data_IF_583641642519
#
_entry.id   IF_583641642519
#
_cell.length_a   1.000
_cell.length_b   1.000
_cell.length_c   1.000
_cell.angle_alpha   90.00
_cell.angle_beta   90.00
_cell.angle_gamma   90.00
#
_symmetry.space_group_name_H-M   'P 1'
#
loop_
_entity.id
_entity.type
_entity.pdbx_description
1 polymer ?
#
# COMPACT_ATOMS: atom_id res chain seq x y z
N UNK A 1 -23.00 60.53 -10.06
CA UNK A 1 -24.07 59.88 -11.02
C UNK A 1 -22.67 59.18 -12.14
N UNK A 2 -23.26 57.80 -12.28
CA UNK A 2 -22.79 57.03 -13.18
C UNK A 2 -21.67 56.20 -13.26
N UNK A 3 -21.39 55.32 -12.89
CA UNK A 3 -21.15 53.75 -13.70
C UNK A 3 -19.45 53.58 -14.30
N UNK A 4 -18.81 52.78 -13.61
CA UNK A 4 -18.49 51.08 -13.86
C UNK A 4 -17.86 50.82 -15.13
N UNK A 5 -16.66 50.22 -14.80
CA UNK A 5 -16.36 49.33 -16.08
C UNK A 5 -14.18 49.02 -15.20
N UNK A 6 -14.57 48.02 -14.10
CA UNK A 6 -13.46 47.13 -13.81
C UNK A 6 -13.40 46.13 -14.11
N UNK A 7 -12.60 46.04 -15.48
CA UNK A 7 -13.03 44.54 -15.90
C UNK A 7 -11.96 43.67 -14.43
N UNK A 8 -12.62 42.60 -14.39
CA UNK A 8 -11.96 41.47 -13.74
C UNK A 8 -11.22 40.47 -14.19
N UNK A 9 -10.04 40.23 -14.29
CA UNK A 9 -9.61 39.53 -15.14
C UNK A 9 -9.55 38.34 -14.32
N UNK A 10 -10.76 37.58 -13.74
CA UNK A 10 -10.63 36.46 -12.99
C UNK A 10 -9.20 35.10 -14.17
N UNK A 11 -8.11 35.36 -13.39
CA UNK A 11 -7.17 34.38 -13.96
C UNK A 11 -7.79 33.08 -13.45
N UNK A 12 -7.86 32.14 -14.37
CA UNK A 12 -7.71 31.00 -14.38
C UNK A 12 -6.90 30.36 -13.89
N UNK A 13 -7.19 30.12 -12.28
CA UNK A 13 -6.13 29.19 -11.79
C UNK A 13 -6.34 27.70 -12.44
N UNK A 14 -5.88 27.34 -13.21
CA UNK A 14 -5.39 25.92 -13.74
C UNK A 14 -5.31 24.89 -12.00
N UNK A 15 -6.43 24.62 -11.86
CA UNK A 15 -6.86 23.69 -10.92
C UNK A 15 -6.71 22.53 -11.67
N UNK A 16 -5.22 22.31 -11.69
CA UNK A 16 -5.04 21.06 -12.13
C UNK A 16 -5.74 20.07 -11.04
N UNK A 17 -7.28 19.58 -11.52
CA UNK A 17 -7.58 18.33 -10.18
C UNK A 17 -7.05 17.02 -10.45
N UNK A 18 -5.40 16.88 -9.94
CA UNK A 18 -5.21 15.93 -9.21
C UNK A 18 -6.19 15.05 -8.65
N UNK A 19 -6.91 14.44 -9.96
CA UNK A 19 -7.58 13.04 -9.80
C UNK A 19 -7.02 12.31 -8.35
N UNK A 20 -6.77 12.85 -6.68
CA UNK A 20 -6.75 11.85 -6.03
C UNK A 20 -7.57 10.40 -5.77
N UNK A 21 -6.98 9.34 -6.61
CA UNK A 21 -7.73 8.03 -6.74
C UNK A 21 -8.70 7.94 -5.24
N UNK A 22 -9.79 7.95 -5.43
CA UNK A 22 -10.84 7.86 -4.15
C UNK A 22 -10.29 6.59 -3.10
N UNK A 23 -9.92 6.73 -2.30
CA UNK A 23 -9.61 5.41 -1.64
C UNK A 23 -10.82 4.67 -1.29
N UNK A 24 -11.26 3.34 -2.02
CA UNK A 24 -12.58 2.95 -1.52
C UNK A 24 -12.49 1.64 -0.51
N UNK A 25 -11.09 1.42 0.38
CA UNK A 25 -10.98 0.86 1.13
C UNK A 25 -10.07 1.13 2.01
N UNK A 26 -9.92 0.52 3.04
CA UNK A 26 -8.61 0.84 4.38
C UNK A 26 -8.87 -1.00 4.68
N UNK A 27 -7.62 -1.11 5.42
CA UNK A 27 -7.43 -2.63 6.31
C UNK A 27 -6.31 -2.31 6.98
N UNK A 28 -6.41 -2.30 8.05
CA UNK A 28 -5.60 -1.83 9.49
C UNK A 28 -5.33 -3.00 10.34
N UNK A 29 -3.82 -3.36 10.08
CA UNK A 29 -3.47 -5.03 10.26
C UNK A 29 -2.49 -4.58 11.58
N UNK A 30 -2.93 -5.10 12.71
CA UNK A 30 -2.10 -4.57 14.14
C UNK A 30 -0.56 -5.34 13.87
N UNK A 31 0.39 -4.88 14.24
CA UNK A 31 1.41 -5.97 14.15
C UNK A 31 2.79 -5.38 15.57
N UNK A 32 3.21 -6.23 15.85
CA UNK A 32 4.65 -5.64 16.50
C UNK A 32 6.05 -6.09 16.06
N UNK A 33 7.00 -5.55 16.96
CA UNK A 33 8.25 -6.47 16.04
C UNK A 33 8.23 -7.69 16.26
N UNK A 34 9.31 -8.08 16.15
CA UNK A 34 9.47 -9.70 15.96
C UNK A 34 8.28 -10.60 14.97
N UNK A 35 6.96 -9.89 15.24
CA UNK A 35 6.30 -10.95 13.74
C UNK A 35 6.10 -10.64 12.57
N UNK A 36 7.37 -9.63 11.80
CA UNK A 36 7.61 -9.56 10.71
C UNK A 36 9.00 -10.19 10.39
N UNK A 37 8.12 -11.22 9.54
CA UNK A 37 9.61 -12.03 8.65
C UNK A 37 9.56 -11.47 7.34
N UNK A 38 10.23 -11.05 6.73
CA UNK A 38 11.05 -10.92 5.15
C UNK A 38 11.89 -12.30 5.03
N UNK A 39 11.51 -13.51 4.15
CA UNK A 39 12.16 -13.86 3.58
C UNK A 39 12.12 -14.25 1.93
N UNK A 40 13.39 -14.72 1.29
CA UNK A 40 13.52 -14.61 0.38
C UNK A 40 12.30 -15.23 -0.74
N UNK A 41 12.00 -15.30 -1.64
CA UNK A 41 11.13 -15.95 -2.33
C UNK A 41 11.95 -17.05 -3.27
N UNK A 42 11.23 -17.84 -3.67
CA UNK A 42 11.90 -19.18 -4.43
C UNK A 42 12.63 -18.44 -5.85
N UNK A 43 13.95 -19.46 -6.10
CA UNK A 43 14.53 -18.80 -7.29
C UNK A 43 13.68 -18.64 -8.64
N UNK A 44 12.33 -19.47 -8.75
CA UNK A 44 11.80 -19.50 -9.96
C UNK A 44 10.79 -18.33 -9.96
N UNK A 45 10.42 -17.36 -8.65
CA UNK A 45 9.26 -16.75 -9.03
C UNK A 45 9.60 -15.36 -8.95
N UNK A 46 10.72 -15.21 -8.56
CA UNK A 46 11.20 -13.58 -8.14
C UNK A 46 11.30 -13.13 -6.99
N UNK A 47 11.32 -12.20 -5.75
CA UNK A 47 11.49 -11.14 -5.41
C UNK A 47 11.47 -11.46 -3.46
N UNK A 48 10.88 -10.79 -2.74
CA UNK A 48 10.56 -11.46 -1.67
C UNK A 48 9.28 -11.32 -0.66
N UNK A 49 9.31 -12.07 -0.18
CA UNK A 49 7.43 -12.17 0.63
C UNK A 49 7.66 -11.68 1.79
N UNK A 50 6.43 -10.73 2.89
CA UNK A 50 7.12 -10.47 4.01
C UNK A 50 5.77 -11.17 4.53
N UNK A 51 5.89 -11.99 5.51
CA UNK A 51 5.13 -12.89 6.27
C UNK A 51 4.94 -12.06 7.85
N UNK A 52 3.57 -12.04 8.14
CA UNK A 52 3.60 -11.03 9.16
C UNK A 52 2.54 -12.41 10.03
N UNK A 53 2.94 -12.54 11.41
CA UNK A 53 1.95 -13.45 12.28
C UNK A 53 1.70 -12.50 13.35
N UNK A 54 0.77 -11.93 12.98
CA UNK A 54 -0.01 -11.13 14.25
C UNK A 54 -0.83 -11.81 15.20
N UNK A 55 -0.69 -11.34 16.78
CA UNK A 55 -1.40 -12.53 18.02
C UNK A 55 -2.97 -12.35 17.27
N UNK A 56 -3.00 -14.22 17.17
CA UNK A 56 -4.93 -14.46 17.29
C UNK A 56 -4.68 -14.87 15.93
N UNK A 57 -4.75 -15.93 15.16
CA UNK A 57 -4.87 -16.57 13.87
C UNK A 57 -5.04 -16.07 12.79
N UNK A 58 -5.05 -15.08 12.65
CA UNK A 58 -4.31 -14.22 11.51
C UNK A 58 -3.65 -14.21 10.74
N UNK A 59 -3.00 -14.55 9.49
CA UNK A 59 -1.59 -14.12 9.13
C UNK A 59 -1.60 -13.34 7.48
N UNK A 60 -1.28 -12.17 7.38
CA UNK A 60 -0.81 -11.73 6.27
C UNK A 60 0.50 -12.00 5.49
N UNK A 61 0.52 -12.35 4.44
CA UNK A 61 1.55 -12.20 3.50
C UNK A 61 1.43 -11.14 2.20
N UNK A 62 2.72 -10.83 2.27
CA UNK A 62 2.85 -9.77 1.41
C UNK A 62 3.98 -10.20 0.38
N UNK A 63 3.57 -10.37 -1.10
CA UNK A 63 4.47 -10.84 -1.96
C UNK A 63 4.53 -10.18 -3.00
N UNK A 64 5.76 -9.79 -3.76
CA UNK A 64 6.16 -9.08 -4.76
C UNK A 64 6.18 -10.07 -6.14
N UNK A 65 5.50 -10.12 -7.50
CA UNK A 65 4.88 -11.58 -8.04
C UNK A 65 5.66 -10.84 -9.58
N UNK A 66 6.59 -11.94 -10.39
CA UNK A 66 6.87 -11.39 -11.80
C UNK A 66 5.51 -12.27 -12.58
N UNK A 67 4.84 -11.63 -13.33
CA UNK A 67 4.19 -12.36 -14.40
C UNK A 67 4.86 -12.00 -15.57
N UNK A 68 4.34 -12.47 -16.90
CA UNK A 68 4.10 -12.06 -17.97
C UNK A 68 4.41 -10.34 -18.08
N UNK A 69 4.75 -10.17 -18.32
CA UNK A 69 4.96 -8.21 -18.88
C UNK A 69 4.64 -7.11 -17.58
N UNK A 70 4.14 -8.00 -16.00
CA UNK A 70 3.68 -6.94 -15.59
C UNK A 70 4.16 -7.32 -14.01
N UNK A 71 4.93 -6.42 -13.06
CA UNK A 71 4.88 -6.77 -11.87
C UNK A 71 3.89 -6.44 -10.68
N UNK A 72 3.33 -7.32 -9.96
CA UNK A 72 2.42 -6.80 -8.90
C UNK A 72 2.51 -7.36 -7.33
N UNK A 73 1.79 -6.29 -6.46
CA UNK A 73 2.03 -6.80 -5.32
C UNK A 73 0.99 -7.59 -4.83
N UNK A 74 1.40 -9.02 -4.31
CA UNK A 74 0.00 -9.77 -3.75
C UNK A 74 -0.35 -9.46 -2.16
N UNK A 75 -1.32 -9.56 -1.64
CA UNK A 75 -1.49 -9.31 -0.63
C UNK A 75 -2.53 -10.62 0.07
N UNK A 76 -2.03 -11.42 0.65
CA UNK A 76 -2.92 -12.65 1.52
C UNK A 76 -3.14 -12.53 2.72
N UNK A 77 -4.72 -11.96 2.79
CA UNK A 77 -5.04 -12.03 4.12
C UNK A 77 -5.73 -13.65 4.67
N UNK A 78 -5.38 -14.05 5.37
CA UNK A 78 -5.85 -15.06 5.75
C UNK A 78 -6.43 -15.11 7.23
N UNK A 79 -7.52 -14.68 7.96
CA UNK A 79 -8.63 -15.19 8.70
C UNK A 79 -8.74 -16.47 9.27
N UNK A 80 -9.73 -16.33 10.39
CA UNK A 80 -10.02 -18.03 11.03
C UNK A 80 -11.83 -18.25 9.97
N UNK A 81 -11.85 -17.04 9.31
CA UNK A 81 -13.05 -17.70 8.84
C UNK A 81 -13.03 -17.11 7.17
N UNK A 82 -12.32 -16.27 6.58
CA UNK A 82 -12.29 -15.70 5.68
C UNK A 82 -11.02 -15.73 5.08
N UNK A 83 -10.42 -16.12 3.58
CA UNK A 83 -8.93 -15.56 2.81
C UNK A 83 -9.19 -14.62 1.88
N UNK A 84 -8.82 -13.54 2.08
CA UNK A 84 -8.80 -12.66 0.90
C UNK A 84 -7.24 -12.44 0.36
N UNK A 85 -7.12 -12.31 -1.45
CA UNK A 85 -6.36 -12.24 -1.91
C UNK A 85 -6.68 -10.44 -2.50
N UNK A 86 -5.94 -9.20 -2.19
CA UNK A 86 -5.48 -8.00 -3.59
C UNK A 86 -4.46 -7.92 -3.84
N UNK A 87 -4.60 -7.29 -5.20
CA UNK A 87 -3.45 -8.06 -6.14
C UNK A 87 -3.33 -6.37 -6.69
N UNK A 88 -2.37 -5.75 -6.50
CA UNK A 88 -2.20 -4.23 -7.06
C UNK A 88 -0.92 -4.28 -8.13
N UNK A 89 -1.24 -3.37 -9.08
CA UNK A 89 0.01 -3.18 -9.66
C UNK A 89 1.42 -2.45 -9.43
N UNK A 90 2.95 -2.91 -9.72
CA UNK A 90 3.68 -1.93 -9.13
C UNK A 90 4.85 -1.94 -10.12
N UNK A 91 5.01 -0.78 -9.97
CA UNK A 91 6.29 -0.34 -11.41
C UNK A 91 7.32 -1.48 -11.90
N UNK A 92 7.97 -1.52 -10.56
CA UNK A 92 9.03 -2.84 -10.98
C UNK A 92 9.33 -3.85 -9.23
N UNK A 93 10.25 -4.54 -9.69
CA UNK A 93 10.73 -6.09 -8.89
C UNK A 93 11.42 -4.88 -7.92
N UNK A 94 12.32 -4.15 -8.27
CA UNK A 94 13.03 -3.91 -7.14
C UNK A 94 12.47 -2.68 -6.35
N UNK A 95 11.64 -1.52 -7.10
CA UNK A 95 10.62 -1.04 -6.25
C UNK A 95 10.17 -1.77 -5.36
N UNK A 96 9.16 -2.76 -5.58
CA UNK A 96 8.45 -3.64 -4.61
C UNK A 96 9.05 -4.53 -3.40
N UNK A 97 10.45 -4.96 -3.70
CA UNK A 97 11.28 -5.58 -2.68
C UNK A 97 11.66 -4.14 -1.87
N UNK A 98 12.04 -3.07 -2.14
CA UNK A 98 12.51 -2.16 -1.25
C UNK A 98 11.37 -1.65 -0.46
N UNK A 99 9.64 -1.65 -1.12
CA UNK A 99 8.97 -1.46 -0.40
C UNK A 99 8.61 -2.40 0.93
N UNK A 100 8.31 -3.51 0.32
CA UNK A 100 8.16 -4.64 1.91
C UNK A 100 9.89 -4.83 2.76
N UNK A 101 11.17 -4.24 2.01
CA UNK A 101 12.21 -4.15 3.20
C UNK A 101 11.97 -3.00 3.74
N UNK A 102 11.35 -2.06 3.68
CA UNK A 102 11.01 -0.91 4.50
C UNK A 102 10.09 -1.25 5.18
N UNK A 103 8.87 -1.71 5.09
CA UNK A 103 7.71 -2.16 5.66
C UNK A 103 8.24 -3.08 6.84
N UNK A 104 8.88 -3.74 6.16
CA UNK A 104 10.08 -4.59 7.44
C UNK A 104 10.47 -3.99 8.70
N UNK A 105 11.41 -2.96 8.36
CA UNK A 105 12.02 -2.17 9.05
C UNK A 105 11.39 -1.39 10.15
N UNK A 106 10.56 -0.78 9.54
CA UNK A 106 9.41 0.22 10.34
C UNK A 106 8.94 -0.68 11.21
N UNK A 107 8.07 -2.13 11.21
CA UNK A 107 7.89 -2.71 11.86
C UNK A 107 8.71 -3.34 13.05
N UNK A 108 10.03 -3.36 12.80
CA UNK A 108 11.40 -3.60 13.46
C UNK A 108 11.42 -2.22 14.25
N UNK A 109 10.80 -1.27 13.61
CA UNK A 109 11.31 -0.01 14.77
C UNK A 109 10.52 0.50 15.35
N UNK A 110 9.25 -0.22 15.66
CA UNK A 110 7.65 0.20 16.51
C UNK A 110 6.78 0.09 15.78
N UNK A 111 6.54 0.33 14.43
CA UNK A 111 5.37 0.48 13.60
C UNK A 111 4.45 -0.28 14.40
N UNK A 112 3.08 -0.16 14.53
CA UNK A 112 2.26 -0.94 15.57
C UNK A 112 0.94 -1.39 14.90
N UNK A 113 0.86 -0.58 13.39
CA UNK A 113 -0.24 -0.86 12.39
C UNK A 113 0.64 -0.94 11.25
N UNK A 114 0.48 -2.17 10.18
CA UNK A 114 0.14 -1.72 8.76
C UNK A 114 -1.22 -1.48 8.14
N UNK A 115 -1.35 -0.24 7.41
CA UNK A 115 -2.41 0.27 6.70
C UNK A 115 -1.71 -0.06 5.08
N UNK A 116 -3.15 -0.77 4.80
CA UNK A 116 -3.75 -1.09 2.94
C UNK A 116 -4.58 -0.32 2.37
N UNK A 117 -4.45 0.01 1.89
CA UNK A 117 -5.77 1.04 1.15
C UNK A 117 -5.68 0.55 -0.63
N UNK A 118 -6.58 0.38 -0.45
CA UNK A 118 -7.18 -0.11 -2.22
C UNK A 118 -7.76 1.35 -2.66
N UNK A 119 -7.30 1.32 -3.82
CA UNK A 119 -7.77 2.68 -4.27
C UNK A 119 -8.78 2.56 -5.76
N UNK A 120 -8.83 3.27 -5.95
CA UNK A 120 -10.43 2.90 -7.30
C UNK A 120 -10.35 2.88 -8.69
N UNK A 121 -8.48 2.87 -8.73
CA UNK A 121 -8.03 2.47 -9.88
C UNK A 121 -7.32 0.73 -9.81
N UNK A 122 -7.62 0.10 -8.78
CA UNK A 122 -7.14 -0.97 -8.08
C UNK A 122 -5.89 -1.03 -8.08
N UNK A 123 -5.07 0.56 -7.67
CA UNK A 123 -3.67 -0.01 -6.89
C UNK A 123 -3.80 -0.09 -5.54
N UNK A 124 -2.46 -0.85 -4.42
CA UNK A 124 -2.64 -1.30 -3.66
C UNK A 124 -1.37 -0.02 -2.69
N UNK A 125 -1.56 0.99 -1.55
CA UNK A 125 -0.87 1.51 -1.15
C UNK A 125 -0.76 0.92 0.01
N UNK A 126 0.34 0.61 0.67
CA UNK A 126 0.88 0.42 1.62
C UNK A 126 1.94 1.61 2.68
N UNK A 127 1.30 1.38 4.24
CA UNK A 127 1.64 2.57 5.27
C UNK A 127 2.05 1.68 6.21
N UNK A 128 2.93 2.31 7.17
CA UNK A 128 3.22 1.92 8.78
C UNK A 128 3.03 3.04 9.52
N UNK A 129 2.10 2.65 11.07
CA UNK A 129 1.76 3.83 11.70
C UNK A 129 2.16 3.40 12.82
N UNK A 130 2.72 4.29 13.65
CA UNK A 130 3.25 4.08 15.00
C UNK A 130 1.96 4.93 15.73
N UNK A 131 1.30 4.27 16.82
CA UNK A 131 0.88 5.45 18.31
C UNK A 131 1.75 6.09 18.96
N UNK A 132 1.64 6.99 19.44
CA UNK A 132 2.65 7.25 20.25
C UNK A 132 1.68 7.60 21.61
#
# INVERSE_FOLDING_TARGET
>A
MKLLAKVFVVGCVLATTIAQAEVQGTIEIPVHPGQAQLKPASKLSGGVYLNLQPAGAQSLSLKCHQGLNKVSLMVFLKGSILSEQLIGAVDTMDSCVEELQKLNADIQNGANTIRIEVHGDHTLVLSTLSRH
#
